data_IF_209077772280
#
_entry.id   IF_209077772280
#
_cell.length_a   1.000
_cell.length_b   1.000
_cell.length_c   1.000
_cell.angle_alpha   90.00
_cell.angle_beta   90.00
_cell.angle_gamma   90.00
#
_symmetry.space_group_name_H-M   'P 1'
#
loop_
_entity.id
_entity.type
_entity.pdbx_description
1 polymer ?
#
# COMPACT_ATOMS: atom_id res chain seq x y z
N UNK A 1 64.66 -1.03 5.08
CA UNK A 1 64.25 -2.02 4.59
C UNK A 1 62.67 -2.40 4.75
N UNK A 2 62.09 -3.40 3.81
CA UNK A 2 60.38 -3.59 3.55
C UNK A 2 59.47 -3.00 4.06
N UNK A 3 58.65 -2.59 3.66
CA UNK A 3 56.80 -2.23 4.19
C UNK A 3 56.86 -3.77 4.33
N UNK A 4 55.45 -4.13 5.21
CA UNK A 4 54.78 -5.46 5.80
C UNK A 4 53.49 -4.69 5.53
N UNK A 5 52.29 -5.12 4.56
CA UNK A 5 50.89 -4.93 4.75
C UNK A 5 50.26 -5.13 6.04
N UNK A 6 48.96 -4.74 5.99
CA UNK A 6 47.41 -4.76 7.29
C UNK A 6 47.01 -6.05 6.14
N UNK A 7 46.90 -7.00 7.04
CA UNK A 7 45.89 -8.43 7.07
C UNK A 7 44.23 -8.06 6.79
N UNK A 8 44.12 -7.72 5.58
CA UNK A 8 42.46 -7.73 4.88
C UNK A 8 41.70 -9.09 4.97
N UNK A 9 41.02 -8.56 6.49
CA UNK A 9 39.51 -9.81 6.92
C UNK A 9 38.52 -9.48 5.64
N UNK A 10 38.80 -10.41 5.29
CA UNK A 10 37.72 -10.85 4.17
C UNK A 10 36.49 -11.60 5.04
N UNK A 11 35.51 -10.16 5.50
CA UNK A 11 34.65 -10.66 5.90
C UNK A 11 33.23 -11.21 5.26
N UNK A 12 33.30 -12.88 4.73
CA UNK A 12 32.72 -13.34 3.44
C UNK A 12 31.01 -12.98 4.38
N UNK A 13 30.60 -12.04 4.45
CA UNK A 13 29.01 -11.53 4.20
C UNK A 13 28.14 -12.62 2.83
N UNK A 14 27.81 -13.76 3.41
CA UNK A 14 26.95 -14.76 3.05
C UNK A 14 25.40 -14.28 2.84
N UNK A 15 25.38 -13.46 1.66
CA UNK A 15 23.82 -12.88 1.27
C UNK A 15 23.50 -13.79 1.25
N UNK A 16 22.92 -14.06 2.13
CA UNK A 16 21.08 -15.54 2.29
C UNK A 16 20.42 -14.19 1.45
N UNK A 17 19.92 -14.68 0.30
CA UNK A 17 19.32 -14.39 -0.58
C UNK A 17 17.63 -14.30 0.25
N UNK A 18 17.60 -13.16 0.67
CA UNK A 18 16.17 -12.98 1.22
C UNK A 18 15.47 -13.01 -0.26
N UNK A 19 14.20 -14.38 -0.45
CA UNK A 19 13.31 -14.08 -1.39
C UNK A 19 12.49 -13.76 0.01
N UNK A 20 12.00 -12.62 -0.08
CA UNK A 20 10.66 -12.16 0.42
C UNK A 20 9.70 -12.89 0.45
N UNK A 21 9.86 -14.13 1.71
CA UNK A 21 8.40 -14.65 2.01
C UNK A 21 7.75 -13.99 1.89
N UNK A 22 6.70 -13.72 1.09
CA UNK A 22 5.23 -13.20 1.04
C UNK A 22 4.66 -14.46 1.86
N UNK A 23 4.46 -14.21 3.04
CA UNK A 23 3.89 -14.52 4.26
C UNK A 23 2.39 -14.23 3.94
N UNK A 24 1.62 -14.93 3.26
CA UNK A 24 0.01 -15.22 3.07
C UNK A 24 -0.64 -14.54 3.86
N UNK A 25 -0.52 -13.33 4.02
CA UNK A 25 -1.37 -12.07 4.60
C UNK A 25 -3.00 -12.91 4.21
N UNK A 26 -2.91 -12.84 5.53
CA UNK A 26 -4.53 -13.59 5.73
C UNK A 26 -5.45 -12.39 4.72
N UNK A 27 -6.27 -12.76 3.83
CA UNK A 27 -6.90 -11.88 3.23
C UNK A 27 -7.77 -11.12 3.74
N UNK A 28 -7.95 -10.23 4.50
CA UNK A 28 -8.74 -9.89 5.14
C UNK A 28 -10.21 -9.60 4.10
N UNK A 29 -11.29 -10.23 4.50
CA UNK A 29 -12.65 -10.03 3.59
C UNK A 29 -12.73 -8.78 3.80
N UNK A 30 -12.35 -7.73 3.30
CA UNK A 30 -12.59 -6.14 3.05
C UNK A 30 -13.83 -5.91 2.02
N UNK A 31 -15.03 -5.33 2.52
CA UNK A 31 -16.29 -5.37 1.63
C UNK A 31 -16.33 -3.81 1.22
N UNK A 32 -17.01 -3.75 0.11
CA UNK A 32 -17.17 -2.37 -0.24
C UNK A 32 -17.65 -1.61 0.60
N UNK A 33 -18.85 -1.88 1.74
CA UNK A 33 -19.23 -1.39 2.66
C UNK A 33 -17.88 -0.86 3.91
N UNK A 34 -16.94 -1.60 4.14
CA UNK A 34 -16.44 -1.08 4.76
C UNK A 34 -15.18 -0.30 4.32
N UNK A 35 -15.17 -0.07 3.06
CA UNK A 35 -14.24 0.90 2.44
C UNK A 35 -14.95 2.24 2.39
N UNK A 36 -16.39 2.10 2.49
CA UNK A 36 -17.18 3.13 2.52
C UNK A 36 -17.32 4.04 3.74
N UNK A 37 -16.83 2.82 4.97
CA UNK A 37 -17.52 3.76 6.18
C UNK A 37 -15.83 4.17 6.36
N UNK A 38 -14.49 3.96 6.18
CA UNK A 38 -13.21 3.95 6.34
C UNK A 38 -13.26 5.52 5.82
N UNK A 39 -13.69 5.45 4.20
CA UNK A 39 -13.61 6.92 4.11
C UNK A 39 -14.30 8.12 4.51
N UNK A 40 -15.87 7.90 5.35
CA UNK A 40 -16.65 8.55 6.39
C UNK A 40 -15.34 9.18 7.19
N UNK A 41 -14.71 7.77 8.08
CA UNK A 41 -13.73 8.09 9.04
C UNK A 41 -12.54 9.38 8.46
N UNK A 42 -12.14 8.89 7.48
CA UNK A 42 -10.55 9.79 6.66
C UNK A 42 -10.99 11.07 6.68
N UNK A 43 -12.68 11.42 5.53
CA UNK A 43 -13.20 12.76 5.64
C UNK A 43 -12.76 13.13 7.08
N UNK A 44 -13.95 12.91 8.09
CA UNK A 44 -13.41 13.82 9.16
C UNK A 44 -12.60 14.00 9.74
N UNK A 45 -11.87 13.17 10.16
CA UNK A 45 -10.48 13.44 10.62
C UNK A 45 -9.65 14.28 9.51
N UNK A 46 -9.55 14.67 7.61
CA UNK A 46 -9.21 15.71 7.53
C UNK A 46 -9.76 16.69 7.66
N UNK A 47 -11.13 16.86 7.97
CA UNK A 47 -11.69 18.48 8.25
C UNK A 47 -11.60 18.90 9.81
N UNK A 48 -11.24 17.82 10.60
CA UNK A 48 -10.66 18.00 11.83
C UNK A 48 -9.53 18.55 11.92
N UNK A 49 -8.30 17.80 11.16
CA UNK A 49 -7.06 18.42 10.97
C UNK A 49 -7.00 19.52 10.02
N UNK A 50 -7.93 19.86 9.03
CA UNK A 50 -8.20 21.47 8.81
C UNK A 50 -8.47 22.16 9.52
N UNK A 51 -9.69 22.03 10.72
CA UNK A 51 -10.12 23.40 11.98
C UNK A 51 -8.88 23.21 12.33
N UNK A 52 -7.91 21.94 12.96
CA UNK A 52 -6.78 22.75 13.73
C UNK A 52 -5.64 23.22 13.32
N UNK A 53 -5.72 23.14 12.67
CA UNK A 53 -4.46 23.96 11.27
C UNK A 53 -4.92 25.40 11.32
N UNK A 54 -5.94 25.72 11.10
CA UNK A 54 -6.43 26.50 10.87
C UNK A 54 -6.19 27.56 12.15
N UNK A 55 -6.61 27.19 13.80
CA UNK A 55 -6.00 27.61 14.88
C UNK A 55 -4.28 27.49 14.89
N UNK A 56 -3.77 26.70 14.50
CA UNK A 56 -2.32 26.69 15.10
C UNK A 56 -1.74 27.97 14.24
N UNK A 57 -0.55 28.22 14.98
CA UNK A 57 0.53 29.37 15.00
C UNK A 57 1.07 29.29 13.55
N UNK A 58 1.03 30.26 12.55
CA UNK A 58 1.88 29.96 11.35
C UNK A 58 3.29 29.89 11.78
N UNK A 59 3.99 28.92 10.43
CA UNK A 59 5.05 28.77 10.35
C UNK A 59 5.72 27.29 12.04
N UNK A 60 4.24 27.15 12.34
CA UNK A 60 4.81 25.98 13.01
C UNK A 60 4.87 24.79 12.47
N UNK A 61 6.04 23.67 13.51
CA UNK A 61 6.13 22.56 12.88
C UNK A 61 4.32 21.62 12.33
N UNK A 62 3.47 22.04 13.62
CA UNK A 62 2.52 21.10 13.61
C UNK A 62 1.85 21.87 12.54
N UNK A 63 2.38 23.37 11.60
CA UNK A 63 1.04 23.63 10.99
C UNK A 63 1.71 22.88 9.16
N UNK A 64 3.06 22.96 9.08
CA UNK A 64 3.33 22.16 8.17
C UNK A 64 3.04 20.23 8.60
N UNK A 65 2.83 19.52 9.87
CA UNK A 65 2.93 18.66 10.02
C UNK A 65 0.94 18.44 8.89
N UNK A 66 0.35 19.28 9.74
CA UNK A 66 -1.40 18.85 9.23
C UNK A 66 -0.97 19.30 7.72
N UNK A 67 -0.65 20.31 7.02
CA UNK A 67 -0.62 20.31 6.05
C UNK A 67 -0.27 19.14 5.15
N UNK A 68 0.84 18.68 5.25
CA UNK A 68 0.90 17.01 4.69
C UNK A 68 0.09 16.07 5.19
N UNK A 69 -0.61 15.90 6.02
CA UNK A 69 -1.12 14.97 6.74
C UNK A 69 -2.76 15.56 6.04
N UNK A 70 -3.48 16.35 5.65
CA UNK A 70 -4.62 16.89 4.79
C UNK A 70 -3.97 16.52 3.15
N UNK A 71 -3.11 16.92 2.92
CA UNK A 71 -2.92 16.39 1.46
C UNK A 71 -3.09 14.90 1.32
N UNK A 72 -2.49 13.81 2.55
CA UNK A 72 -1.98 12.64 2.57
C UNK A 72 -3.94 12.20 2.64
N UNK A 73 -4.59 12.25 3.41
CA UNK A 73 -6.18 11.66 3.48
C UNK A 73 -6.74 12.32 2.23
N UNK A 74 -6.59 13.29 1.65
CA UNK A 74 -6.84 13.72 0.05
C UNK A 74 -6.49 12.96 -0.53
N UNK A 75 -5.51 12.55 -0.57
CA UNK A 75 -4.70 11.78 -1.97
C UNK A 75 -5.18 10.05 -1.92
N UNK A 76 -5.61 9.19 -0.49
CA UNK A 76 -5.90 8.24 -0.42
C UNK A 76 -7.38 8.26 -0.30
N UNK A 77 -8.29 9.29 0.53
CA UNK A 77 -9.30 9.39 -0.08
C UNK A 77 -9.94 9.06 -1.53
N UNK A 78 -9.06 9.93 -2.76
CA UNK A 78 -9.36 9.66 -3.61
C UNK A 78 -8.67 8.20 -5.13
N UNK A 79 -7.99 7.97 -4.33
CA UNK A 79 -7.71 6.36 -4.20
C UNK A 79 -8.40 5.27 -4.13
N UNK A 80 -8.95 5.50 -2.71
CA UNK A 80 -10.26 4.74 -2.25
C UNK A 80 -11.49 5.02 -3.70
N UNK A 81 -11.64 6.23 -3.63
CA UNK A 81 -12.92 6.82 -4.41
C UNK A 81 -12.60 5.82 -5.73
N UNK A 82 -11.36 5.71 -6.40
CA UNK A 82 -11.38 5.45 -7.47
C UNK A 82 -11.40 3.74 -7.65
N UNK A 83 -10.87 3.07 -6.78
CA UNK A 83 -11.18 1.95 -6.64
C UNK A 83 -12.08 0.97 -6.68
N UNK A 84 -13.05 2.28 -5.53
CA UNK A 84 -14.50 1.99 -5.62
C UNK A 84 -15.50 2.32 -6.95
N UNK A 85 -14.85 2.50 -7.71
CA UNK A 85 -15.52 3.26 -8.76
C UNK A 85 -14.85 2.46 -9.94
N UNK A 86 -13.87 1.39 -10.34
CA UNK A 86 -13.25 0.40 -11.30
C UNK A 86 -13.73 -0.73 -10.50
N UNK A 87 -15.15 -0.99 -11.11
CA UNK A 87 -15.59 -2.63 -11.15
C UNK A 87 -14.06 -3.15 -11.76
N UNK A 88 -13.71 -4.23 -10.79
CA UNK A 88 -12.32 -5.09 -11.27
C UNK A 88 -12.63 -6.06 -12.65
N UNK A 89 -11.95 -5.16 -13.74
CA UNK A 89 -11.57 -5.62 -15.29
C UNK A 89 -11.54 -7.13 -14.81
N UNK A 90 -12.95 -7.92 -14.81
CA UNK A 90 -12.65 -9.59 -15.25
C UNK A 90 -11.71 -10.58 -14.52
N UNK A 91 -12.60 -10.47 -13.30
CA UNK A 91 -12.47 -11.75 -12.15
C UNK A 91 -13.92 -12.85 -12.55
N UNK A 92 -14.11 -12.70 -14.03
CA UNK A 92 -14.73 -13.74 -14.56
C UNK A 92 -13.96 -13.98 -15.88
N UNK A 93 -13.22 -14.88 -16.02
CA UNK A 93 -12.72 -15.81 -16.58
C UNK A 93 -13.86 -17.32 -16.01
N UNK A 94 -14.72 -17.16 -16.41
CA UNK A 94 -15.79 -18.20 -16.63
C UNK A 94 -14.78 -18.87 -17.73
N UNK A 95 -14.22 -20.47 -16.73
CA UNK A 95 -13.74 -21.80 -17.74
C UNK A 95 -15.14 -21.93 -18.53
N UNK A 96 -15.09 -21.43 -19.81
CA UNK A 96 -16.07 -21.99 -21.24
C UNK A 96 -15.99 -23.49 -20.13
N UNK A 97 -16.98 -24.35 -21.08
CA UNK A 97 -17.38 -25.69 -20.42
C UNK A 97 -16.44 -26.61 -21.28
N UNK A 98 -15.81 -27.16 -20.69
CA UNK A 98 -14.36 -27.58 -21.95
C UNK A 98 -15.16 -28.82 -22.66
N UNK A 99 -15.25 -28.48 -23.71
CA UNK A 99 -16.06 -29.71 -24.46
C UNK A 99 -14.93 -30.20 -25.00
N UNK A 100 -15.12 -31.86 -24.24
CA UNK A 100 -14.58 -32.89 -23.91
C UNK A 100 -14.72 -33.24 -25.72
N UNK A 101 -13.84 -33.38 -26.22
CA UNK A 101 -13.67 -34.11 -27.95
C UNK A 101 -13.75 -35.23 -27.56
N UNK A 102 -14.83 -35.76 -28.07
CA UNK A 102 -15.07 -37.53 -28.41
C UNK A 102 -14.20 -38.00 -29.24
N UNK A 103 -13.79 -39.34 -29.07
CA UNK A 103 -12.45 -40.25 -30.01
C UNK A 103 -13.46 -40.23 -31.25
N UNK A 104 -13.25 -40.41 -32.46
CA UNK A 104 -13.74 -41.39 -33.94
C UNK A 104 -13.65 -42.57 -33.54
N UNK A 105 -14.28 -43.18 -33.68
CA UNK A 105 -14.58 -44.51 -34.07
C UNK A 105 -14.68 -44.97 -35.24
#
# INVERSE_FOLDING_TARGET
MRLADPIREQSSVLVASHTPQFETQSTTDVTAQDVRTMMLYLRKARDRAIDIRDRAPAGSYLEGVLKRTIDGITLELSQLDYLLACKPADASSDPAPKRRMRPAI
#
